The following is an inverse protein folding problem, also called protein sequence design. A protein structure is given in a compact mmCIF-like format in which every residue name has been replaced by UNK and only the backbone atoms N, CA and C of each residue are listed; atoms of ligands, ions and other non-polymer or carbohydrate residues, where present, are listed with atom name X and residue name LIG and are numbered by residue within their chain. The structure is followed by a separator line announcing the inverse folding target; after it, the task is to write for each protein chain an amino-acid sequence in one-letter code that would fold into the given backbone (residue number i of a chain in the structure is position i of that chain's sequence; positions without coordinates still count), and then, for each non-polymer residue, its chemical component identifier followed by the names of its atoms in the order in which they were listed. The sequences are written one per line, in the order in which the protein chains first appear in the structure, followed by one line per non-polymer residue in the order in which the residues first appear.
data_IF_561972537572
#
_entry.id   IF_561972537572
#
_cell.length_a   1.000
_cell.length_b   1.000
_cell.length_c   1.000
_cell.angle_alpha   90.00
_cell.angle_beta   90.00
_cell.angle_gamma   90.00
#
_symmetry.space_group_name_H-M   'P 1'
#
loop_
_entity.id
_entity.type
_entity.pdbx_description
1 polymer ?
#
# COMPACT_ATOMS: atom_id res chain seq x y z
N UNK A 1 38.25 33.97 9.13
CA UNK A 1 37.55 33.16 8.26
C UNK A 1 36.53 32.40 9.51
N UNK A 2 36.18 33.09 10.74
CA UNK A 2 35.20 32.91 11.44
C UNK A 2 33.74 32.79 10.89
N UNK A 3 33.46 33.67 9.99
CA UNK A 3 32.03 33.92 9.06
C UNK A 3 31.47 32.66 8.42
N UNK A 4 32.25 31.59 7.90
CA UNK A 4 31.60 30.47 7.18
C UNK A 4 31.08 29.56 8.32
N UNK A 5 31.26 29.37 9.37
CA UNK A 5 30.97 28.07 10.17
C UNK A 5 29.69 28.24 10.58
N UNK A 6 29.09 29.60 11.24
CA UNK A 6 28.00 29.73 11.33
C UNK A 6 26.64 29.57 9.78
N UNK A 7 26.93 30.05 8.76
CA UNK A 7 26.09 29.82 7.39
C UNK A 7 26.07 27.94 7.22
N UNK A 8 27.24 27.25 7.39
CA UNK A 8 27.68 26.56 6.86
C UNK A 8 26.48 25.46 8.17
N UNK A 9 26.50 26.02 9.16
CA UNK A 9 25.40 25.17 10.35
C UNK A 9 24.15 25.71 10.33
N UNK A 10 23.61 26.60 9.29
CA UNK A 10 22.12 27.67 9.20
C UNK A 10 22.09 26.56 7.91
N UNK A 11 22.80 26.03 7.10
CA UNK A 11 22.72 25.57 5.81
C UNK A 11 22.19 23.79 6.31
N UNK A 12 22.41 23.33 7.47
CA UNK A 12 22.70 22.30 7.77
C UNK A 12 21.65 22.45 8.52
N UNK A 13 21.07 22.97 9.76
CA UNK A 13 19.42 23.20 9.88
C UNK A 13 18.61 23.05 9.39
N UNK A 14 18.79 23.90 7.74
CA UNK A 14 17.92 24.21 6.76
C UNK A 14 17.52 22.43 5.94
N UNK A 15 18.66 21.70 5.75
CA UNK A 15 18.47 20.32 5.75
C UNK A 15 17.74 19.15 6.33
N UNK A 16 18.10 19.61 7.85
CA UNK A 16 17.77 19.12 8.65
C UNK A 16 15.65 19.60 9.54
N UNK A 17 14.96 20.79 8.74
CA UNK A 17 13.59 20.87 8.38
C UNK A 17 12.88 19.96 7.67
N UNK A 18 12.57 18.56 7.46
CA UNK A 18 11.97 17.80 7.35
C UNK A 18 10.54 18.51 7.20
N UNK A 19 10.12 19.13 6.16
CA UNK A 19 9.00 19.90 6.52
C UNK A 19 8.16 18.58 6.00
N UNK A 20 7.56 18.17 6.99
CA UNK A 20 6.43 17.32 6.75
C UNK A 20 5.20 17.44 5.86
N UNK A 21 6.01 17.25 4.60
CA UNK A 21 5.02 17.36 3.40
C UNK A 21 3.77 15.94 3.57
N UNK A 22 3.03 16.34 4.24
CA UNK A 22 1.77 15.04 3.40
C UNK A 22 1.55 15.52 2.06
N UNK A 23 2.01 14.80 1.37
CA UNK A 23 1.68 14.35 0.09
C UNK A 23 0.58 13.68 -0.44
N UNK A 24 0.05 13.07 -1.69
CA UNK A 24 -0.76 12.45 -2.37
C UNK A 24 0.15 10.94 -2.77
N UNK A 25 -0.33 10.28 -2.50
CA UNK A 25 0.22 8.57 -2.72
C UNK A 25 0.60 8.37 -4.15
N UNK A 26 -0.61 9.94 -5.33
CA UNK A 26 0.00 9.78 -6.39
C UNK A 26 1.41 10.80 -6.61
N UNK A 27 1.46 11.89 -6.22
CA UNK A 27 2.74 12.22 -6.60
C UNK A 27 3.84 11.34 -6.17
N UNK A 28 3.92 10.58 -5.05
CA UNK A 28 4.69 9.64 -4.90
C UNK A 28 5.09 8.87 -5.78
N UNK A 29 3.67 8.07 -6.42
CA UNK A 29 3.87 7.57 -7.61
C UNK A 29 4.37 7.57 -8.83
N UNK A 30 4.11 9.27 -9.06
CA UNK A 30 4.32 9.78 -10.20
C UNK A 30 5.98 10.51 -10.60
N UNK A 31 6.57 10.60 -9.27
CA UNK A 31 7.90 10.84 -8.96
C UNK A 31 9.03 9.81 -8.75
N UNK A 32 8.64 9.05 -8.52
CA UNK A 32 9.47 7.45 -8.33
C UNK A 32 10.02 6.91 -9.72
N UNK A 33 10.87 6.69 -9.69
CA UNK A 33 12.22 6.11 -10.32
C UNK A 33 12.17 4.37 -9.90
N UNK A 34 12.05 3.93 -11.48
CA UNK A 34 12.69 2.65 -11.86
C UNK A 34 13.42 2.30 -10.89
N UNK A 35 13.28 0.97 -9.69
CA UNK A 35 14.42 0.09 -9.02
C UNK A 35 14.26 -0.79 -8.36
N UNK A 36 15.29 -1.80 -8.01
CA UNK A 36 15.01 -3.61 -7.25
C UNK A 36 14.00 -4.26 -8.05
N UNK A 37 14.25 -3.77 -9.80
CA UNK A 37 13.43 -4.73 -10.83
C UNK A 37 11.99 -4.58 -10.30
N UNK A 38 11.50 -3.29 -10.50
CA UNK A 38 10.53 -2.40 -10.63
C UNK A 38 10.33 -1.24 -11.71
N UNK A 39 9.62 -0.88 -12.47
CA UNK A 39 9.35 0.04 -13.02
C UNK A 39 8.99 1.28 -12.57
N UNK A 40 8.31 1.56 -10.93
CA UNK A 40 8.18 2.29 -9.97
C UNK A 40 8.58 1.80 -8.43
N UNK A 41 9.66 2.01 -8.19
CA UNK A 41 10.10 1.92 -6.55
C UNK A 41 9.66 3.27 -5.69
N UNK A 42 8.53 3.27 -4.89
CA UNK A 42 7.70 4.40 -4.35
C UNK A 42 8.58 3.83 -2.52
N UNK A 43 8.88 4.82 -2.08
CA UNK A 43 9.86 4.96 -1.06
C UNK A 43 9.43 5.80 0.41
N UNK A 44 8.43 5.48 0.88
CA UNK A 44 7.89 6.48 1.53
C UNK A 44 8.41 6.86 2.95
N UNK A 45 8.67 7.78 3.82
CA UNK A 45 9.08 8.31 4.69
C UNK A 45 7.95 8.28 5.60
N UNK A 46 8.34 6.91 7.03
CA UNK A 46 7.73 6.61 8.41
C UNK A 46 7.16 7.50 8.38
N UNK A 47 7.23 8.55 9.10
CA UNK A 47 6.49 9.18 9.95
C UNK A 47 5.33 10.14 8.85
N UNK A 48 5.28 9.99 7.76
CA UNK A 48 4.28 10.42 6.89
C UNK A 48 3.11 10.00 6.51
N UNK A 49 2.07 11.06 6.08
CA UNK A 49 0.63 10.57 5.55
C UNK A 49 0.76 10.75 4.43
N UNK A 50 0.44 10.19 3.43
CA UNK A 50 -0.10 10.13 1.70
C UNK A 50 -1.62 9.66 2.12
N UNK A 51 -2.29 11.20 1.20
CA UNK A 51 -3.17 11.02 1.30
C UNK A 51 -3.85 10.29 -0.13
N UNK A 52 -4.99 9.96 -0.73
CA UNK A 52 -5.35 9.57 -1.83
C UNK A 52 -5.20 7.91 -2.38
N UNK A 53 -5.63 7.96 -3.41
CA UNK A 53 -5.46 5.76 -3.87
C UNK A 53 -4.59 6.19 -5.02
N UNK A 54 -3.87 5.19 -6.37
CA UNK A 54 -3.49 5.10 -6.98
C UNK A 54 -3.97 4.33 -8.09
N UNK A 55 -3.77 4.02 -9.35
CA UNK A 55 -4.22 2.91 -9.93
C UNK A 55 -3.02 2.84 -10.50
N UNK A 56 -2.75 0.95 -11.09
CA UNK A 56 -1.34 0.68 -11.62
C UNK A 56 -2.23 -0.36 -12.97
N UNK A 57 -1.43 -0.09 -13.73
CA UNK A 57 -1.84 -0.79 -14.82
C UNK A 57 -0.84 -1.52 -15.92
N UNK A 58 -0.95 -2.72 -16.09
CA UNK A 58 0.60 -3.17 -16.51
C UNK A 58 1.88 -2.71 -16.18
N UNK A 59 2.44 -2.76 -14.80
CA UNK A 59 3.20 -2.53 -14.87
C UNK A 59 3.96 -3.08 -13.26
N UNK A 60 5.11 -3.37 -13.26
CA UNK A 60 6.00 -3.61 -11.79
C UNK A 60 5.94 -2.49 -10.68
N UNK A 61 5.76 -2.63 -9.68
CA UNK A 61 5.12 -1.73 -8.49
C UNK A 61 5.96 -1.85 -7.25
N UNK A 62 6.42 -1.41 -7.06
CA UNK A 62 7.34 -1.35 -5.33
C UNK A 62 7.15 -0.42 -4.62
N UNK A 63 6.36 -0.67 -3.59
CA UNK A 63 6.30 0.43 -2.24
C UNK A 63 6.86 -0.26 -0.64
N UNK A 64 7.44 0.89 -0.65
CA UNK A 64 8.22 0.71 0.68
C UNK A 64 7.66 1.50 2.05
N UNK A 65 6.94 1.18 2.73
CA UNK A 65 6.27 2.12 3.62
C UNK A 65 7.09 2.46 4.59
N UNK A 66 7.66 1.60 5.35
CA UNK A 66 8.49 1.95 6.20
C UNK A 66 8.23 2.31 7.93
N UNK A 67 6.82 1.79 7.76
CA UNK A 67 5.65 2.70 8.43
C UNK A 67 4.93 3.85 8.31
N UNK A 68 4.83 3.98 7.27
CA UNK A 68 4.36 5.50 7.07
C UNK A 68 2.46 4.96 6.50
N UNK A 69 1.77 5.93 6.75
CA UNK A 69 0.46 5.85 7.17
C UNK A 69 0.05 6.37 5.20
N UNK A 70 -0.78 5.34 4.41
CA UNK A 70 -1.92 6.16 3.60
C UNK A 70 -2.96 5.63 3.72
N UNK A 71 -3.25 7.24 3.96
CA UNK A 71 -5.36 7.26 4.32
C UNK A 71 -6.07 7.64 3.28
N UNK A 72 -6.56 6.38 2.57
CA UNK A 72 -7.09 6.67 1.08
C UNK A 72 -8.53 7.80 1.00
N UNK A 73 -8.46 8.66 1.63
CA UNK A 73 -9.61 9.47 2.07
C UNK A 73 -11.22 9.19 2.57
N UNK A 74 -11.30 7.91 2.63
CA UNK A 74 -12.64 7.26 2.51
C UNK A 74 -13.61 7.68 1.50
N UNK A 75 -12.96 6.99 0.35
CA UNK A 75 -13.07 6.03 -0.97
C UNK A 75 -12.30 5.46 -1.76
N UNK A 76 -10.96 6.14 -1.51
CA UNK A 76 -10.21 5.57 -2.59
C UNK A 76 -9.74 4.26 -2.65
N UNK A 77 -8.81 3.38 -3.15
CA UNK A 77 -8.39 2.13 -3.38
C UNK A 77 -6.75 2.49 -4.06
N UNK A 78 -5.74 1.35 -3.33
CA UNK A 78 -4.74 0.88 -4.19
C UNK A 78 -4.93 0.10 -5.37
N UNK A 79 -5.44 0.58 -6.80
CA UNK A 79 -6.03 -0.30 -7.71
C UNK A 79 -5.15 -0.96 -8.21
N UNK A 80 -5.05 -1.74 -8.81
CA UNK A 80 -4.15 -2.64 -9.51
C UNK A 80 -4.93 -4.12 -10.56
N UNK A 81 -3.77 -3.48 -12.24
CA UNK A 81 -5.30 -4.09 -13.03
C UNK A 81 -4.48 -4.52 -14.00
N UNK A 82 -4.54 -5.16 -15.05
CA UNK A 82 -4.05 -5.89 -16.43
C UNK A 82 -2.84 -6.88 -16.04
N UNK A 83 -1.86 -6.93 -16.83
CA UNK A 83 -0.85 -7.66 -16.41
C UNK A 83 0.63 -7.04 -15.63
N UNK A 84 -0.01 -6.83 -14.30
CA UNK A 84 0.62 -6.09 -13.34
C UNK A 84 1.18 -7.02 -12.02
N UNK A 85 2.27 -6.23 -11.76
CA UNK A 85 3.26 -6.73 -10.60
C UNK A 85 3.00 -6.00 -9.32
N UNK A 86 2.60 -5.82 -7.76
CA UNK A 86 2.63 -5.20 -6.84
C UNK A 86 3.40 -5.38 -5.52
N UNK A 87 4.17 -5.09 -4.89
CA UNK A 87 4.83 -4.93 -3.83
C UNK A 87 4.77 -4.01 -2.59
N UNK A 88 3.70 -4.47 -1.58
CA UNK A 88 3.94 -3.43 -0.59
C UNK A 88 4.02 -4.26 0.52
N UNK A 89 5.23 -3.24 1.22
CA UNK A 89 5.87 -3.58 2.17
C UNK A 89 6.17 -2.45 3.70
N UNK A 90 5.59 -2.91 4.64
CA UNK A 90 5.46 -1.66 6.02
C UNK A 90 4.40 -0.24 5.99
N UNK A 91 3.24 -0.23 5.06
CA UNK A 91 2.87 0.41 5.49
C UNK A 91 1.72 0.03 6.25
N UNK A 92 0.60 1.20 6.35
CA UNK A 92 -0.58 1.20 7.37
C UNK A 92 -1.28 1.87 6.52
N UNK A 93 -2.63 1.01 6.05
CA UNK A 93 -3.85 2.20 5.16
C UNK A 93 -4.73 1.47 5.37
N UNK A 94 -5.59 2.90 5.42
CA UNK A 94 -6.33 2.80 5.55
C UNK A 94 -7.86 4.14 4.89
N UNK A 95 -9.04 3.97 5.71
CA UNK A 95 -10.53 4.33 5.11
C UNK A 95 -9.99 4.64 3.75
N UNK A 96 -10.52 3.30 2.62
CA UNK A 96 -10.40 3.10 1.48
C UNK A 96 -11.38 2.52 1.30
N UNK A 97 -12.35 2.36 0.32
CA UNK A 97 -13.11 1.40 -0.19
C UNK A 97 -12.45 0.05 -0.57
N UNK A 98 -11.75 0.09 -1.01
CA UNK A 98 -10.33 -1.40 -0.92
C UNK A 98 -9.14 -0.59 -0.42
N UNK A 99 -8.40 -1.31 0.77
CA UNK A 99 -7.09 -1.14 0.61
C UNK A 99 -6.13 -1.45 -0.45
N UNK A 100 -6.13 -2.49 -0.81
CA UNK A 100 -5.99 -3.38 -1.95
C UNK A 100 -6.96 -3.99 -2.91
N UNK A 101 -6.56 -3.62 -4.19
CA UNK A 101 -7.74 -4.33 -4.82
C UNK A 101 -6.99 -4.44 -6.63
N UNK A 102 -6.93 -5.64 -6.37
CA UNK A 102 -6.19 -6.08 -7.82
C UNK A 102 -7.32 -7.18 -8.84
N UNK A 103 -6.97 -6.91 -9.79
CA UNK A 103 -8.09 -7.41 -10.91
C UNK A 103 -7.37 -7.58 -12.08
N UNK A 104 -7.93 -9.23 -12.96
CA UNK A 104 -6.84 -9.08 -14.00
C UNK A 104 -5.86 -10.24 -13.92
N UNK A 105 -4.63 -9.72 -14.40
CA UNK A 105 -3.49 -10.75 -14.56
C UNK A 105 -2.75 -10.39 -13.12
N UNK A 106 -3.05 -10.01 -12.01
CA UNK A 106 -1.71 -9.34 -11.26
C UNK A 106 -1.45 -10.44 -9.93
N UNK A 107 -0.51 -10.29 -9.75
CA UNK A 107 0.63 -10.99 -8.70
C UNK A 107 0.70 -9.94 -7.51
N UNK A 108 1.00 -9.91 -6.17
CA UNK A 108 0.30 -9.30 -5.50
C UNK A 108 1.37 -9.41 -4.21
N UNK A 109 1.95 -8.90 -3.81
CA UNK A 109 2.89 -9.65 -2.42
C UNK A 109 2.77 -8.59 -1.19
N UNK A 110 1.95 -8.73 -0.06
CA UNK A 110 1.52 -8.24 0.47
C UNK A 110 2.92 -8.38 2.44
N UNK A 111 3.63 -7.74 2.65
CA UNK A 111 4.47 -8.12 3.97
C UNK A 111 4.42 -6.80 4.86
N UNK A 112 4.06 -6.93 5.96
CA UNK A 112 4.58 -6.64 7.13
C UNK A 112 3.88 -5.08 7.49
N UNK A 113 2.19 -5.15 6.54
CA UNK A 113 1.13 -4.11 6.52
C UNK A 113 0.39 -4.47 7.64
N UNK A 114 -0.50 -2.91 7.73
CA UNK A 114 -2.44 -3.24 8.67
C UNK A 114 -3.04 -2.36 7.42
N UNK A 115 -4.24 -3.63 7.44
CA UNK A 115 -5.06 -2.71 6.84
C UNK A 115 -6.22 -2.60 7.77
N UNK A 116 -6.79 -1.59 8.07
CA UNK A 116 -7.56 -0.69 9.14
C UNK A 116 -8.37 0.34 8.57
N UNK A 117 -10.26 -0.27 8.98
CA UNK A 117 -11.34 0.90 8.70
C UNK A 117 -11.51 0.83 7.17
N UNK A 118 -11.09 0.44 6.49
CA UNK A 118 -11.53 0.36 5.38
C UNK A 118 -12.76 -0.43 4.89
N UNK A 119 -13.65 -0.29 3.39
CA UNK A 119 -14.63 -1.20 3.65
C UNK A 119 -14.37 -2.95 3.10
N UNK A 120 -13.59 -2.83 2.36
CA UNK A 120 -12.70 -4.20 2.28
C UNK A 120 -10.82 -3.84 2.57
N UNK A 121 -10.47 -4.65 3.47
CA UNK A 121 -9.24 -4.60 3.60
C UNK A 121 -8.04 -5.16 2.23
N UNK A 122 -8.63 -5.95 1.80
CA UNK A 122 -7.85 -6.79 0.65
C UNK A 122 -8.92 -7.29 0.12
N UNK A 123 -8.49 -7.07 -1.42
CA UNK A 123 -9.57 -7.58 -2.43
C UNK A 123 -8.79 -7.83 -3.59
N UNK A 124 -8.91 -9.62 -3.65
CA UNK A 124 -8.07 -10.00 -4.73
C UNK A 124 -8.49 -10.72 -5.40
N UNK A 125 -9.34 -10.22 -6.52
CA UNK A 125 -9.96 -10.69 -7.67
C UNK A 125 -9.67 -11.29 -9.12
N UNK A 126 -8.26 -11.43 -9.10
CA UNK A 126 -7.48 -11.55 -10.23
C UNK A 126 -7.48 -13.57 -9.97
N UNK A 127 -8.00 -14.31 -11.27
CA UNK A 127 -7.74 -15.90 -11.36
C UNK A 127 -6.58 -15.97 -11.72
N UNK A 128 -5.27 -15.14 -12.14
CA UNK A 128 -4.73 -15.41 -13.13
C UNK A 128 -3.44 -14.41 -12.23
N UNK A 129 -2.16 -15.08 -11.37
CA UNK A 129 -0.94 -14.84 -10.69
C UNK A 129 -1.25 -15.50 -9.62
N UNK A 130 -0.85 -14.37 -8.72
CA UNK A 130 -0.64 -14.94 -6.85
C UNK A 130 -0.83 -13.76 -5.79
N UNK A 131 -1.69 -14.13 -4.86
CA UNK A 131 -1.52 -13.19 -3.91
C UNK A 131 -0.73 -13.88 -2.61
N UNK A 132 0.35 -13.35 -2.50
CA UNK A 132 1.12 -13.72 -1.10
C UNK A 132 0.79 -12.54 0.13
N UNK A 133 0.42 -13.15 1.18
CA UNK A 133 0.34 -12.02 2.48
C UNK A 133 0.89 -12.93 3.38
N UNK A 134 2.38 -12.13 4.30
CA UNK A 134 2.87 -12.31 5.53
C UNK A 134 2.84 -10.96 6.37
N UNK A 135 2.51 -11.93 7.88
CA UNK A 135 2.80 -11.12 8.80
C UNK A 135 1.76 -9.73 8.59
N UNK A 136 0.67 -9.54 8.42
CA UNK A 136 -0.39 -8.76 7.90
C UNK A 136 -1.33 -8.45 9.02
N UNK A 137 -1.75 -7.68 9.79
CA UNK A 137 -3.20 -7.38 10.24
C UNK A 137 -3.96 -6.71 9.52
N UNK A 138 -4.88 -7.19 9.36
CA UNK A 138 -6.82 -6.64 8.63
C UNK A 138 -7.60 -6.46 10.02
N UNK A 139 -7.82 -5.29 9.90
CA UNK A 139 -9.08 -5.34 11.22
C UNK A 139 -10.18 -4.08 11.27
N UNK A 140 -11.00 -4.36 11.90
CA UNK A 140 -11.96 -3.26 11.85
C UNK A 140 -12.69 -2.63 10.40
N UNK A 141 -12.36 -3.59 9.27
CA UNK A 141 -13.16 -2.78 8.00
C UNK A 141 -14.19 -2.82 8.26
N UNK A 142 -15.31 -2.60 7.54
CA UNK A 142 -16.68 -2.41 7.34
C UNK A 142 -17.32 -3.61 6.80
N UNK A 143 -16.57 -4.06 6.13
CA UNK A 143 -17.48 -5.46 5.24
C UNK A 143 -16.24 -6.65 5.54
N UNK A 144 -15.41 -6.73 4.60
CA UNK A 144 -14.64 -8.11 4.64
C UNK A 144 -12.88 -7.60 4.93
N UNK A 145 -12.03 -8.71 5.77
CA UNK A 145 -10.54 -8.59 6.04
C UNK A 145 -10.40 -8.74 4.41
N UNK A 146 -9.67 -10.24 4.13
CA UNK A 146 -10.15 -10.80 2.94
C UNK A 146 -10.21 -11.30 1.96
N UNK A 147 -10.93 -10.31 1.03
CA UNK A 147 -11.94 -10.75 0.24
C UNK A 147 -11.09 -11.49 -1.36
N UNK A 148 -11.44 -12.98 -1.76
CA UNK A 148 -10.66 -12.74 -2.89
C UNK A 148 -11.82 -13.73 -3.87
N UNK A 149 -11.39 -14.01 -5.71
CA UNK A 149 -12.51 -14.66 -6.46
C UNK A 149 -11.42 -16.45 -5.95
N UNK A 150 -12.90 -17.39 -6.28
CA UNK A 150 -12.24 -18.76 -5.42
C UNK A 150 -11.45 -19.38 -6.32
N UNK A 151 -10.98 -19.20 -7.32
CA UNK A 151 -9.69 -19.70 -7.82
C UNK A 151 -8.88 -19.45 -7.73
N UNK A 152 -8.36 -18.39 -6.89
CA UNK A 152 -7.14 -17.38 -7.11
C UNK A 152 -6.44 -17.95 -6.04
N UNK A 153 -4.63 -18.19 -6.74
CA UNK A 153 -3.71 -18.77 -5.90
C UNK A 153 -3.27 -18.00 -4.73
N UNK A 154 -2.97 -18.79 -3.59
CA UNK A 154 -3.26 -17.94 -2.28
C UNK A 154 -2.42 -18.58 -1.40
N UNK A 155 -1.47 -17.40 -1.31
CA UNK A 155 -0.42 -17.71 0.15
C UNK A 155 -0.28 -16.92 1.02
N UNK A 156 -1.42 -17.32 2.57
CA UNK A 156 -1.50 -16.90 3.95
C UNK A 156 -0.74 -17.18 5.20
N UNK A 157 0.47 -16.59 5.66
CA UNK A 157 0.81 -16.75 6.51
C UNK A 157 0.92 -15.80 7.95
N UNK A 158 1.14 -16.17 9.19
CA UNK A 158 0.89 -14.89 9.93
C UNK A 158 0.10 -13.80 9.84
N UNK A 159 -1.18 -14.15 9.62
CA UNK A 159 -2.56 -13.29 9.47
C UNK A 159 -3.19 -13.36 10.75
N UNK A 160 -3.44 -11.40 10.92
CA UNK A 160 -4.38 -11.14 12.11
C UNK A 160 -5.14 -10.51 11.27
N UNK A 161 -6.05 -11.55 10.92
CA UNK A 161 -7.50 -10.63 10.63
C UNK A 161 -8.64 -10.98 11.79
N UNK A 162 -9.02 -9.66 12.50
CA UNK A 162 -10.53 -10.03 13.55
C UNK A 162 -11.21 -8.46 13.08
N UNK A 163 -12.19 -8.18 13.96
CA UNK A 163 -13.29 -7.11 13.89
C UNK A 163 -13.75 -7.11 12.33
N UNK A 164 -13.97 -7.28 11.36
CA UNK A 164 -14.41 -7.12 10.43
C UNK A 164 -15.89 -7.31 10.57
N UNK A 165 -16.66 -6.42 9.85
CA UNK A 165 -17.84 -6.42 10.20
C UNK A 165 -18.89 -7.61 9.55
N UNK A 166 -18.18 -8.05 8.22
CA UNK A 166 -19.22 -8.83 7.19
C UNK A 166 -18.09 -10.37 7.10
N UNK A 167 -17.27 -9.96 7.64
CA UNK A 167 -15.92 -11.33 8.50
C UNK A 167 -14.64 -11.12 7.81
N UNK A 168 -13.89 -12.10 8.42
CA UNK A 168 -12.39 -11.83 7.92
C UNK A 168 -11.74 -12.71 7.18
N UNK A 169 -12.41 -13.49 6.66
CA UNK A 169 -12.02 -13.85 5.14
C UNK A 169 -13.78 -14.40 4.78
N UNK A 170 -13.96 -13.74 3.18
CA UNK A 170 -14.51 -14.17 1.90
C UNK A 170 -14.59 -14.89 0.90
N UNK A 171 -14.81 -15.55 -0.08
CA UNK A 171 -14.63 -16.47 -1.56
C UNK A 171 -16.06 -16.05 -2.43
N UNK A 172 -15.35 -15.43 -3.26
CA UNK A 172 -16.49 -15.00 -4.61
C UNK A 172 -16.64 -16.03 -5.52
N UNK A 173 -17.68 -16.75 -6.01
CA UNK A 173 -17.74 -17.58 -7.35
C UNK A 173 -19.14 -16.84 -8.00
N UNK A 174 -17.95 -15.80 -9.01
CA UNK A 174 -18.83 -14.88 -10.28
C UNK A 174 -19.24 -16.34 -11.03
N UNK A 175 -20.32 -16.91 -11.09
CA UNK A 175 -21.08 -17.97 -12.02
C UNK A 175 -20.68 -17.73 -13.49
#
# INVERSE_FOLDING_TARGET
MQKLKPILVLLLLFFSSNVMLAGTLLEAYQSALPGMGYDKLIILHPDSVYYGGITITNEKVGIRGNGATIDLAGGSSIQVNGESVIEIDGCVIVKGSYGLHCEGEVSAYVTQCTFFGNTTGISYMSTVGTIEVYNTIISNNSQYGFACHENSYRILHYINSYANAGGDYVEFCPG
#
